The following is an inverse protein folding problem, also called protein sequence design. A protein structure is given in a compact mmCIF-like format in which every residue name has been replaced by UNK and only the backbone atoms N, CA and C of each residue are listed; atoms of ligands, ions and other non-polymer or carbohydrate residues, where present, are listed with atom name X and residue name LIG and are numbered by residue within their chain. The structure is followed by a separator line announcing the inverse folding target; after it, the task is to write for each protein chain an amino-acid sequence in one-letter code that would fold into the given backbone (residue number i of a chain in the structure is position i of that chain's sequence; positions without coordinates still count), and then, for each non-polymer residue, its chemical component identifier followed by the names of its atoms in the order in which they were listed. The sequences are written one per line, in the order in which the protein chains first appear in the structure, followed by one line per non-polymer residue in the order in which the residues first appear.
data_IF_896660428330
#
_entry.id   IF_896660428330
#
_cell.length_a   1.000
_cell.length_b   1.000
_cell.length_c   1.000
_cell.angle_alpha   90.00
_cell.angle_beta   90.00
_cell.angle_gamma   90.00
#
_symmetry.space_group_name_H-M   'P 1'
#
loop_
_entity.id
_entity.type
_entity.pdbx_description
1 polymer ?
#
# COMPACT_ATOMS: atom_id res chain seq x y z
N UNK A 1 1.83 -9.13 -23.85
CA UNK A 1 1.06 -8.33 -24.05
C UNK A 1 1.62 -6.70 -24.16
N UNK A 2 0.56 -6.11 -24.35
CA UNK A 2 0.51 -4.17 -24.61
C UNK A 2 0.44 -3.03 -23.96
N UNK A 3 -0.95 -3.65 -22.89
CA UNK A 3 -1.40 -2.02 -22.06
C UNK A 3 -1.43 -3.13 -20.61
N UNK A 4 -1.24 -2.91 -19.91
CA UNK A 4 -1.05 -3.08 -18.40
C UNK A 4 -1.23 -1.85 -17.44
N UNK A 5 -2.45 -2.53 -16.24
CA UNK A 5 -2.36 -1.65 -15.39
C UNK A 5 -1.87 -2.48 -14.23
N UNK A 6 -1.27 -1.66 -13.33
CA UNK A 6 -0.48 -2.16 -12.24
C UNK A 6 -0.78 -1.08 -11.26
N UNK A 7 -1.32 -2.37 -10.41
CA UNK A 7 -1.88 -2.03 -9.05
C UNK A 7 -1.71 -1.52 -7.41
N UNK A 8 -2.00 -0.07 -6.79
CA UNK A 8 -1.85 -0.18 -5.81
C UNK A 8 -2.36 -0.09 -4.86
N UNK A 9 -3.00 -0.81 -3.46
CA UNK A 9 -3.85 -0.93 -2.32
C UNK A 9 -3.74 0.20 -1.40
N UNK A 10 -4.42 0.90 -0.78
CA UNK A 10 -4.64 2.01 0.09
C UNK A 10 -4.14 1.66 1.49
N UNK A 11 -3.22 2.36 1.59
CA UNK A 11 -2.53 2.25 3.19
C UNK A 11 -3.07 3.05 3.84
N UNK A 12 -3.60 4.35 3.51
CA UNK A 12 -4.16 5.15 4.29
C UNK A 12 -3.76 6.73 4.86
N UNK A 13 -2.80 6.36 4.38
CA UNK A 13 -1.75 8.09 5.04
C UNK A 13 -1.35 8.61 3.17
N UNK A 14 -1.89 9.75 3.24
CA UNK A 14 -1.62 10.28 2.16
C UNK A 14 -0.28 10.61 0.93
N UNK A 15 0.55 10.86 1.97
CA UNK A 15 1.48 11.17 0.99
C UNK A 15 2.47 9.86 1.06
N UNK A 16 2.43 8.73 1.60
CA UNK A 16 2.78 7.40 1.51
C UNK A 16 1.89 6.55 0.70
N UNK A 17 0.51 7.01 0.26
CA UNK A 17 -0.19 6.14 -0.72
C UNK A 17 -0.05 7.04 -1.86
N UNK A 18 0.29 8.20 -2.07
CA UNK A 18 1.00 9.28 -3.34
C UNK A 18 1.62 8.64 -3.36
N UNK A 19 3.16 8.10 -2.53
CA UNK A 19 4.54 8.37 -2.85
C UNK A 19 4.93 6.44 -3.92
N UNK A 20 3.65 6.08 -3.20
CA UNK A 20 3.44 4.91 -3.63
C UNK A 20 3.04 4.29 -4.71
N UNK A 21 2.43 5.40 -5.42
CA UNK A 21 1.78 5.50 -6.67
C UNK A 21 2.31 5.71 -7.93
N UNK A 22 3.08 6.89 -7.31
CA UNK A 22 3.77 7.76 -8.38
C UNK A 22 5.73 6.49 -8.22
N UNK A 23 5.63 5.91 -7.82
CA UNK A 23 7.29 5.31 -7.33
C UNK A 23 6.70 3.73 -8.52
N UNK A 24 5.54 3.42 -7.88
CA UNK A 24 5.14 2.50 -8.51
C UNK A 24 5.16 2.36 -10.70
N UNK A 25 4.04 3.46 -10.52
CA UNK A 25 4.52 4.12 -12.25
C UNK A 25 5.46 4.02 -12.81
N UNK A 26 6.76 4.94 -11.75
CA UNK A 26 8.10 5.42 -12.13
C UNK A 26 8.99 4.06 -12.50
N UNK A 27 9.26 3.49 -11.47
CA UNK A 27 9.44 2.14 -11.77
C UNK A 27 9.42 0.91 -12.47
N UNK A 28 7.64 0.70 -12.71
CA UNK A 28 7.20 0.09 -13.52
C UNK A 28 7.70 0.22 -15.06
N UNK A 29 7.26 1.39 -15.93
CA UNK A 29 7.48 2.15 -16.72
C UNK A 29 9.52 1.95 -16.63
N UNK A 30 10.35 2.36 -16.29
CA UNK A 30 12.15 2.08 -15.87
C UNK A 30 12.14 0.38 -16.39
N UNK A 31 11.61 -0.26 -15.40
CA UNK A 31 11.94 -1.82 -15.55
C UNK A 31 11.49 -2.58 -16.95
N UNK A 32 10.33 -2.18 -17.17
CA UNK A 32 9.72 -2.27 -18.68
C UNK A 32 10.81 -1.47 -19.75
N UNK A 33 11.41 -0.76 -19.48
CA UNK A 33 12.09 0.07 -20.90
C UNK A 33 13.44 -0.80 -20.39
N UNK A 34 14.19 -1.23 -19.53
CA UNK A 34 15.14 -2.17 -18.91
C UNK A 34 15.13 -3.01 -19.93
N UNK A 35 14.23 -4.00 -20.20
CA UNK A 35 13.89 -5.54 -20.47
C UNK A 35 13.61 -5.03 -21.91
N UNK A 36 13.79 -4.31 -22.88
CA UNK A 36 13.33 -4.20 -23.71
C UNK A 36 11.91 -3.66 -24.87
N UNK A 37 11.05 -3.57 -23.40
CA UNK A 37 9.10 -3.18 -23.66
C UNK A 37 9.02 -1.90 -24.05
N UNK A 38 9.49 -0.95 -24.32
CA UNK A 38 9.34 0.45 -24.87
C UNK A 38 8.02 0.40 -25.49
N UNK A 39 6.95 -0.01 -25.83
CA UNK A 39 6.07 -0.44 -26.74
C UNK A 39 5.07 -0.44 -25.60
N UNK A 40 4.91 -0.44 -24.89
CA UNK A 40 3.77 -0.98 -23.45
C UNK A 40 3.09 -0.23 -23.01
N UNK A 41 1.93 0.48 -23.16
CA UNK A 41 0.78 1.12 -22.45
C UNK A 41 0.93 0.81 -20.72
N UNK A 42 1.64 1.56 -20.53
CA UNK A 42 1.13 1.36 -18.40
C UNK A 42 0.45 2.78 -18.03
N UNK A 43 -0.72 2.32 -16.91
CA UNK A 43 -1.27 2.75 -16.24
C UNK A 43 -1.72 2.41 -14.85
N UNK A 44 -1.85 2.78 -14.06
CA UNK A 44 -2.11 2.73 -12.39
C UNK A 44 -3.75 2.72 -11.98
N UNK A 45 -3.87 1.14 -11.06
CA UNK A 45 -5.03 1.55 -10.83
C UNK A 45 -4.97 1.30 -8.65
N UNK A 46 -5.91 2.43 -8.59
CA UNK A 46 -6.15 2.33 -7.34
C UNK A 46 -6.93 1.70 -6.75
N UNK A 47 -6.73 0.73 -5.67
CA UNK A 47 -7.77 0.04 -4.80
C UNK A 47 -8.21 0.73 -3.67
N UNK A 48 -9.35 1.30 -3.51
CA UNK A 48 -9.77 1.84 -2.36
C UNK A 48 -9.50 0.69 -0.81
N UNK A 49 -9.39 1.31 0.54
CA UNK A 49 -9.13 0.31 1.24
C UNK A 49 -9.51 -1.26 1.26
N UNK A 50 -8.94 -2.08 1.35
CA UNK A 50 -8.81 -3.63 0.92
C UNK A 50 -8.78 -4.01 2.76
N UNK A 51 -8.97 -3.64 3.36
CA UNK A 51 -8.90 -4.08 4.91
C UNK A 51 -10.29 -4.45 5.44
N UNK A 52 -10.60 -4.34 6.99
CA UNK A 52 -12.27 -4.40 7.49
C UNK A 52 -12.51 -2.92 7.15
N UNK A 53 -13.72 -2.96 7.06
CA UNK A 53 -14.37 -1.51 7.08
C UNK A 53 -15.65 -1.68 8.33
N UNK A 54 -16.09 -0.18 8.51
CA UNK A 54 -17.06 -0.19 9.30
C UNK A 54 -18.23 -0.73 8.98
N UNK A 55 -19.42 -1.59 9.64
CA UNK A 55 -20.71 -1.49 9.55
C UNK A 55 -21.70 -0.35 9.29
N UNK A 56 -21.30 0.77 9.68
CA UNK A 56 -22.60 1.41 9.20
C UNK A 56 -22.06 2.49 8.20
N UNK A 57 -22.80 2.26 7.14
CA UNK A 57 -22.84 2.75 5.95
C UNK A 57 -22.58 3.95 5.41
N UNK A 58 -22.91 5.43 6.68
CA UNK A 58 -22.42 6.80 6.46
C UNK A 58 -20.96 6.72 6.95
N UNK A 59 -20.12 5.54 8.03
CA UNK A 59 -18.67 5.21 8.09
C UNK A 59 -18.44 5.07 6.73
N UNK A 60 -18.95 3.84 6.22
CA UNK A 60 -17.98 3.30 5.17
C UNK A 60 -17.59 3.90 4.10
N UNK A 61 -18.65 4.93 3.64
CA UNK A 61 -18.59 5.77 2.86
C UNK A 61 -18.03 7.04 2.86
N UNK A 62 -17.44 7.25 4.84
CA UNK A 62 -15.99 8.12 4.79
C UNK A 62 -14.80 7.15 4.20
N UNK A 63 -14.60 5.92 4.37
CA UNK A 63 -13.08 5.39 3.80
C UNK A 63 -13.58 5.49 1.94
N UNK A 64 -14.73 5.12 1.61
CA UNK A 64 -14.77 5.26 0.29
C UNK A 64 -14.33 6.74 -0.41
N UNK A 65 -14.85 7.59 0.28
CA UNK A 65 -14.39 8.97 -0.20
C UNK A 65 -13.16 9.13 0.67
N UNK A 66 -12.81 9.16 1.54
CA UNK A 66 -11.18 8.95 1.57
C UNK A 66 -10.26 8.11 0.58
N UNK A 67 -10.77 7.49 0.35
CA UNK A 67 -9.78 6.55 -1.00
C UNK A 67 -10.20 7.00 -2.23
N UNK A 68 -11.21 7.73 -2.57
CA UNK A 68 -11.41 8.42 -3.56
C UNK A 68 -10.60 9.75 -3.87
N UNK A 69 -10.19 10.40 -2.69
CA UNK A 69 -9.20 11.61 -2.09
C UNK A 69 -8.05 11.54 -2.96
N UNK A 70 -8.04 10.46 -2.18
CA UNK A 70 -6.04 9.55 -2.51
C UNK A 70 -5.69 9.42 -3.71
N UNK A 71 -7.07 8.99 -4.08
CA UNK A 71 -6.81 8.12 -6.16
C UNK A 71 -6.50 9.34 -6.85
N UNK A 72 -7.08 10.23 -6.29
CA UNK A 72 -7.76 12.45 -7.34
C UNK A 72 -5.98 12.78 -7.23
N UNK A 73 -5.78 13.15 -5.63
CA UNK A 73 -4.30 13.44 -5.46
C UNK A 73 -3.47 12.90 -5.91
N UNK A 74 -3.29 12.14 -6.00
CA UNK A 74 -2.15 11.06 -6.28
C UNK A 74 -1.67 10.40 -7.65
N UNK A 75 -3.02 10.88 -8.27
CA UNK A 75 -2.84 11.22 -10.08
C UNK A 75 -3.20 9.80 -10.81
N UNK A 76 -4.30 8.83 -9.88
CA UNK A 76 -4.61 7.53 -10.62
C UNK A 76 -5.32 7.51 -11.56
N UNK A 77 -5.19 6.59 -13.05
CA UNK A 77 -5.75 6.12 -13.86
C UNK A 77 -7.19 5.73 -13.93
N UNK A 78 -7.01 5.15 -12.99
CA UNK A 78 -8.24 4.41 -12.66
C UNK A 78 -8.52 4.06 -10.87
N UNK A 79 -9.14 4.01 -10.53
CA UNK A 79 -10.49 3.52 -8.78
C UNK A 79 -10.95 2.12 -9.18
N UNK A 80 -10.52 1.54 -8.02
CA UNK A 80 -11.26 0.68 -8.03
C UNK A 80 -12.41 0.47 -6.32
N UNK A 81 -13.92 1.21 -6.82
CA UNK A 81 -14.84 1.04 -5.89
C UNK A 81 -15.56 0.36 -4.78
N UNK A 82 -15.27 0.29 -3.54
CA UNK A 82 -15.51 -0.13 -2.97
C UNK A 82 -17.40 0.34 -2.12
N UNK A 83 -18.04 -0.69 -1.61
CA UNK A 83 -19.33 -0.19 -1.10
C UNK A 83 -19.61 0.04 0.06
N UNK A 84 -21.29 0.39 0.42
CA UNK A 84 -21.09 0.86 2.17
C UNK A 84 -21.58 -0.89 2.90
N UNK A 85 -21.53 -1.67 1.76
CA UNK A 85 -21.89 -3.29 1.94
C UNK A 85 -20.97 -4.28 2.44
N UNK A 86 -19.24 -3.49 2.59
CA UNK A 86 -18.32 -4.23 2.44
C UNK A 86 -18.01 -5.10 4.18
N UNK A 87 -18.53 -4.10 4.79
CA UNK A 87 -18.61 -5.28 6.16
C UNK A 87 -19.68 -6.57 6.14
N UNK A 88 -20.52 -6.59 5.07
CA UNK A 88 -21.61 -7.69 5.33
C UNK A 88 -21.78 -8.31 4.42
N UNK A 89 -21.11 -8.04 3.25
CA UNK A 89 -21.16 -9.37 2.11
C UNK A 89 -21.12 -8.72 0.91
N UNK A 90 -21.62 -9.56 -0.33
CA UNK A 90 -21.82 -8.98 -1.71
C UNK A 90 -22.15 -7.65 -1.12
N UNK A 91 -22.51 -6.46 -2.22
CA UNK A 91 -23.33 -5.56 -2.54
C UNK A 91 -24.76 -6.28 -3.13
N UNK A 92 -25.51 -4.63 -2.80
CA UNK A 92 -26.58 -4.79 -3.65
C UNK A 92 -26.40 -4.60 -4.10
N UNK A 93 -27.38 -4.04 -5.05
CA UNK A 93 -27.08 -2.43 -6.50
C UNK A 93 -27.09 -1.21 -6.20
N UNK A 94 -27.86 -1.20 -5.24
CA UNK A 94 -27.91 -0.18 -4.51
C UNK A 94 -26.69 0.46 -3.94
N UNK A 95 -26.47 -0.03 -3.02
CA UNK A 95 -25.01 0.21 -2.37
C UNK A 95 -23.68 0.22 -3.13
N UNK A 96 -23.94 -0.50 -4.13
CA UNK A 96 -22.32 -0.16 -5.37
C UNK A 96 -22.66 0.81 -6.03
N UNK A 97 -24.30 1.47 -6.31
CA UNK A 97 -24.16 2.13 -6.79
C UNK A 97 -24.06 3.89 -5.92
N UNK A 98 -24.30 3.72 -4.61
CA UNK A 98 -23.80 4.61 -3.64
C UNK A 98 -22.40 4.88 -3.49
N UNK A 99 -21.67 3.68 -4.05
CA UNK A 99 -19.59 3.90 -3.75
C UNK A 99 -19.57 4.47 -4.61
N UNK A 100 -20.20 4.39 -6.08
CA UNK A 100 -19.82 4.57 -7.24
C UNK A 100 -19.88 6.27 -7.62
N UNK A 101 -21.56 7.07 -6.90
CA UNK A 101 -21.65 8.48 -7.34
C UNK A 101 -20.63 8.63 -5.79
N UNK A 102 -20.84 8.32 -4.70
CA UNK A 102 -19.77 8.97 -3.85
C UNK A 102 -18.22 9.19 -4.55
N UNK A 103 -17.72 8.16 -4.77
CA UNK A 103 -16.52 8.04 -5.36
C UNK A 103 -16.44 9.36 -6.65
N UNK A 104 -17.17 9.24 -7.54
CA UNK A 104 -17.63 10.28 -8.76
C UNK A 104 -17.53 11.21 -8.00
N UNK A 105 -18.24 12.06 -7.12
CA UNK A 105 -18.47 13.14 -6.72
C UNK A 105 -17.25 13.77 -6.45
N UNK A 106 -16.43 13.07 -5.19
CA UNK A 106 -15.02 13.05 -4.76
C UNK A 106 -14.00 13.57 -5.63
N UNK A 107 -13.88 12.84 -6.94
CA UNK A 107 -12.91 12.58 -8.18
C UNK A 107 -13.12 14.11 -8.91
N UNK A 108 -14.51 14.23 -9.12
CA UNK A 108 -15.04 15.60 -9.53
C UNK A 108 -14.68 16.93 -8.70
N UNK A 109 -14.88 17.09 -7.90
CA UNK A 109 -14.71 18.45 -7.01
C UNK A 109 -13.04 18.41 -6.46
N UNK A 110 -12.12 17.43 -6.61
CA UNK A 110 -10.37 17.10 -6.91
C UNK A 110 -9.60 17.18 -8.16
N UNK A 111 -10.35 17.56 -9.48
CA UNK A 111 -10.22 17.26 -10.56
C UNK A 111 -8.95 17.99 -11.14
N UNK A 112 -8.64 19.34 -10.62
CA UNK A 112 -7.99 19.98 -10.96
C UNK A 112 -6.30 19.82 -9.70
N UNK A 113 -6.97 19.15 -8.72
CA UNK A 113 -6.04 19.20 -7.55
C UNK A 113 -4.83 17.59 -7.66
N UNK A 114 -3.86 18.39 -6.84
CA UNK A 114 -2.39 16.96 -6.74
C UNK A 114 -2.02 17.29 -5.43
N UNK A 115 -1.17 16.49 -4.95
CA UNK A 115 -0.68 16.08 -3.78
C UNK A 115 0.34 17.18 -3.79
N UNK A 116 0.65 18.76 -3.44
CA UNK A 116 2.36 19.07 -3.72
C UNK A 116 3.18 18.21 -3.54
N UNK A 117 4.20 18.59 -4.14
CA UNK A 117 5.78 18.53 -4.13
C UNK A 117 6.03 18.66 -2.64
N UNK A 118 6.98 17.91 -1.75
CA UNK A 118 6.71 18.40 -0.34
C UNK A 118 8.71 17.66 -0.07
N UNK A 119 9.50 17.86 0.95
CA UNK A 119 10.49 17.04 1.08
C UNK A 119 9.63 15.53 2.24
N UNK A 120 8.76 15.64 2.35
CA UNK A 120 8.24 14.29 3.46
C UNK A 120 7.78 13.67 1.79
N UNK A 121 6.80 13.48 1.18
CA UNK A 121 6.45 13.06 -0.56
C UNK A 121 7.96 12.66 -0.68
N UNK A 122 9.11 13.57 -1.12
CA UNK A 122 10.13 12.99 -1.90
C UNK A 122 10.96 11.83 -0.61
N UNK A 123 10.88 12.39 0.49
CA UNK A 123 11.83 10.99 1.10
C UNK A 123 10.88 9.68 1.30
N UNK A 124 9.50 9.91 1.17
CA UNK A 124 8.99 8.34 1.17
C UNK A 124 8.89 7.78 -0.29
N UNK A 125 9.17 8.50 -1.16
CA UNK A 125 9.45 8.32 -2.86
C UNK A 125 10.94 7.37 -2.85
N UNK A 126 11.77 8.41 -2.23
CA UNK A 126 13.02 7.67 -2.42
C UNK A 126 13.01 6.41 -1.32
N UNK A 127 12.42 6.51 -0.20
CA UNK A 127 12.85 5.16 0.63
C UNK A 127 11.86 3.60 0.02
N UNK A 128 10.74 4.08 -0.79
CA UNK A 128 10.18 3.16 -1.03
C UNK A 128 11.02 2.50 -2.45
N UNK A 129 11.61 3.48 -3.34
CA UNK A 129 12.19 3.39 -4.34
C UNK A 129 13.36 2.13 -4.34
N UNK A 130 13.42 2.63 -2.97
CA UNK A 130 14.90 1.74 -2.64
C UNK A 130 14.63 0.60 -2.03
N UNK A 131 13.86 0.55 -1.48
CA UNK A 131 13.21 -1.28 -1.16
C UNK A 131 12.42 -2.17 -2.44
N UNK A 132 12.19 -0.89 -3.26
CA UNK A 132 12.01 -2.01 -4.33
C UNK A 132 13.17 -2.62 -5.52
N UNK A 133 13.84 -1.67 -5.43
CA UNK A 133 15.26 -1.72 -6.24
C UNK A 133 16.06 -2.91 -5.27
N UNK A 134 16.30 -2.71 -3.78
CA UNK A 134 16.95 -4.34 -3.08
C UNK A 134 16.31 -5.22 -3.38
N UNK A 135 14.73 -5.21 -3.14
CA UNK A 135 14.36 -6.47 -3.41
C UNK A 135 14.22 -7.35 -4.76
N UNK A 136 13.84 -6.47 -5.92
CA UNK A 136 14.28 -6.33 -7.04
C UNK A 136 15.47 -7.21 -7.14
N UNK A 137 16.55 -5.96 -7.47
CA UNK A 137 17.73 -7.03 -7.96
C UNK A 137 18.33 -8.23 -6.74
N UNK A 138 17.67 -8.40 -5.95
CA UNK A 138 18.00 -9.83 -5.25
C UNK A 138 17.38 -10.90 -6.12
N UNK A 139 15.85 -10.34 -6.80
CA UNK A 139 14.80 -11.49 -6.94
C UNK A 139 15.44 -11.85 -8.49
N UNK A 140 15.97 -10.93 -9.02
CA UNK A 140 16.89 -10.76 -10.69
C UNK A 140 18.17 -12.06 -9.97
N UNK A 141 19.18 -11.60 -8.81
CA UNK A 141 20.59 -12.24 -8.67
C UNK A 141 20.25 -13.74 -8.41
N UNK A 142 19.13 -14.16 -7.53
CA UNK A 142 18.59 -15.43 -7.23
C UNK A 142 17.97 -16.17 -8.47
N UNK A 143 17.39 -15.46 -9.39
CA UNK A 143 16.88 -16.19 -10.80
C UNK A 143 18.15 -15.83 -11.89
N UNK A 144 19.24 -15.42 -11.48
CA UNK A 144 20.56 -15.54 -12.66
C UNK A 144 19.88 -15.09 -13.85
N UNK A 145 19.42 -13.61 -13.49
CA UNK A 145 18.53 -13.06 -14.61
C UNK A 145 17.57 -13.15 -15.56
N UNK A 146 17.04 -14.42 -15.07
CA UNK A 146 15.58 -14.77 -15.43
C UNK A 146 14.66 -14.41 -13.90
N UNK A 147 13.52 -13.50 -14.02
CA UNK A 147 13.06 -12.93 -13.31
C UNK A 147 11.39 -13.81 -12.58
N UNK A 148 11.44 -14.64 -13.62
CA UNK A 148 10.19 -15.99 -13.08
C UNK A 148 11.27 -16.83 -12.57
N UNK A 149 12.14 -17.51 -12.59
CA UNK A 149 12.98 -18.27 -11.68
C UNK A 149 13.49 -17.49 -10.45
N UNK A 150 14.00 -16.26 -10.78
CA UNK A 150 14.02 -15.81 -9.54
C UNK A 150 12.63 -15.29 -8.40
N UNK A 151 11.77 -15.16 -9.07
CA UNK A 151 10.76 -14.74 -8.08
C UNK A 151 10.31 -16.20 -7.05
N UNK A 152 10.23 -17.27 -8.02
CA UNK A 152 10.11 -18.64 -6.92
C UNK A 152 11.21 -18.65 -6.28
N UNK A 153 12.45 -18.54 -6.56
CA UNK A 153 14.05 -19.31 -5.78
C UNK A 153 13.55 -17.68 -4.17
N UNK A 154 13.31 -16.61 -4.82
CA UNK A 154 12.73 -15.55 -3.42
C UNK A 154 11.82 -15.85 -2.56
N UNK A 155 10.53 -16.13 -3.14
CA UNK A 155 9.57 -16.89 -1.89
C UNK A 155 10.10 -17.98 -1.46
N UNK A 156 10.82 -18.94 -2.22
CA UNK A 156 11.74 -19.91 -0.90
C UNK A 156 12.62 -19.36 -0.13
N UNK A 157 13.47 -18.62 -0.42
CA UNK A 157 14.30 -18.43 0.61
C UNK A 157 13.36 -16.78 1.42
N UNK A 158 12.31 -16.53 1.11
CA UNK A 158 11.65 -15.81 2.25
C UNK A 158 12.33 -14.07 1.64
N UNK A 159 13.31 -13.80 0.54
CA UNK A 159 13.64 -12.50 -0.27
C UNK A 159 11.53 -11.58 -0.73
N UNK A 160 11.18 -12.47 -1.28
CA UNK A 160 9.91 -12.04 -1.46
C UNK A 160 8.92 -12.80 -0.29
N UNK A 161 7.87 -11.87 0.30
CA UNK A 161 7.22 -12.26 1.37
C UNK A 161 5.67 -11.43 1.64
N UNK A 162 4.63 -11.74 1.52
CA UNK A 162 3.61 -11.43 1.58
C UNK A 162 2.73 -11.36 2.58
N UNK A 163 1.94 -10.44 3.60
CA UNK A 163 2.29 -10.06 4.83
C UNK A 163 0.57 -10.97 5.07
N UNK A 164 0.36 -12.16 6.07
CA UNK A 164 -0.79 -13.07 6.09
C UNK A 164 -1.55 -13.71 5.19
N UNK A 165 -0.29 -13.99 4.44
CA UNK A 165 -0.74 -14.71 2.96
C UNK A 165 -1.16 -16.57 3.44
N UNK A 166 -2.42 -16.32 2.73
CA UNK A 166 -2.48 -18.16 3.37
C UNK A 166 -2.19 -19.61 2.49
N UNK A 167 -1.10 -18.90 1.19
CA UNK A 167 0.12 -19.43 0.76
C UNK A 167 1.01 -20.52 1.90
N UNK A 168 1.91 -21.42 1.36
CA UNK A 168 2.37 -21.98 1.97
C UNK A 168 3.81 -21.88 1.03
N UNK A 169 4.22 -20.87 0.17
CA UNK A 169 5.29 -20.23 -0.50
C UNK A 169 5.65 -19.21 0.26
N UNK A 170 4.63 -18.67 0.95
CA UNK A 170 4.96 -17.05 1.88
C UNK A 170 5.41 -17.54 3.14
N UNK A 171 6.87 -17.36 3.92
CA UNK A 171 7.12 -17.71 4.71
C UNK A 171 6.69 -16.89 6.15
N UNK A 172 5.51 -15.59 6.35
CA UNK A 172 5.26 -15.40 6.93
C UNK A 172 6.10 -14.93 7.89
N UNK A 173 7.53 -14.22 7.17
CA UNK A 173 8.05 -13.46 8.05
C UNK A 173 8.24 -12.20 8.86
N UNK A 174 7.55 -11.67 7.75
CA UNK A 174 7.67 -10.05 7.39
C UNK A 174 6.22 -9.95 8.64
N UNK A 175 6.02 -8.59 9.36
CA UNK A 175 5.25 -7.94 10.25
C UNK A 175 4.89 -6.42 10.24
N UNK A 176 3.77 -6.17 9.02
CA UNK A 176 3.62 -4.24 9.21
C UNK A 176 3.26 -3.81 10.26
N UNK A 177 3.24 -2.70 10.28
CA UNK A 177 2.80 -2.22 11.52
C UNK A 177 2.61 -0.75 11.00
N UNK A 178 1.95 0.11 11.15
CA UNK A 178 1.95 1.43 11.32
C UNK A 178 2.33 2.37 12.04
N UNK A 179 3.45 3.68 11.44
CA UNK A 179 3.50 4.61 12.37
C UNK A 179 2.82 5.39 13.04
N UNK A 180 3.26 6.79 13.83
CA UNK A 180 2.76 7.75 14.20
C UNK A 180 2.15 8.37 13.53
N UNK A 181 2.14 8.53 12.05
CA UNK A 181 1.26 9.21 10.87
C UNK A 181 0.41 8.41 10.59
N UNK A 182 0.81 7.00 10.52
CA UNK A 182 -0.43 6.06 9.95
C UNK A 182 -0.06 5.52 8.66
N UNK A 183 1.47 5.90 8.37
CA UNK A 183 1.90 5.50 7.04
C UNK A 183 2.45 3.89 7.41
N UNK A 184 2.49 2.73 6.73
CA UNK A 184 2.68 1.47 6.67
C UNK A 184 4.23 1.25 6.71
N UNK A 185 5.27 0.55 7.94
CA UNK A 185 6.40 0.27 8.45
C UNK A 185 6.42 -1.19 8.55
N UNK A 186 7.72 -1.82 8.36
CA UNK A 186 8.19 -3.21 8.75
C UNK A 186 8.71 -3.46 10.57
N UNK A 187 7.86 -3.53 11.29
CA UNK A 187 8.34 -4.19 12.27
C UNK A 187 8.99 -5.37 12.30
N UNK A 188 8.62 -6.34 11.26
CA UNK A 188 9.75 -7.43 11.07
C UNK A 188 9.99 -7.68 9.71
N UNK A 189 11.34 -7.28 9.29
CA UNK A 189 11.27 -7.77 7.97
C UNK A 189 11.44 -9.21 7.32
N UNK A 190 11.50 -9.80 8.45
CA UNK A 190 12.01 -11.17 7.95
C UNK A 190 13.01 -11.38 7.40
N UNK A 191 13.70 -12.03 5.78
CA UNK A 191 14.26 -12.30 4.95
C UNK A 191 14.43 -11.57 3.74
N UNK A 192 13.22 -10.32 4.17
CA UNK A 192 13.29 -9.49 2.79
C UNK A 192 15.07 -8.30 2.88
N UNK A 193 15.41 -8.42 1.73
CA UNK A 193 16.71 -7.94 1.31
C UNK A 193 17.06 -6.52 1.96
N UNK A 194 16.47 -6.15 3.02
CA UNK A 194 16.66 -4.27 3.23
C UNK A 194 17.90 -3.97 3.99
N UNK A 195 18.76 -2.76 3.79
CA UNK A 195 19.94 -2.45 4.20
C UNK A 195 19.72 -2.32 5.49
N UNK A 196 20.49 -1.94 6.22
CA UNK A 196 20.62 -1.62 7.73
C UNK A 196 20.14 -0.02 7.88
N UNK A 197 20.38 1.22 6.77
CA UNK A 197 19.67 2.05 6.88
C UNK A 197 18.29 2.25 6.68
N UNK A 198 17.62 1.24 5.74
CA UNK A 198 16.32 1.01 5.56
C UNK A 198 15.51 0.77 6.94
N UNK A 199 15.91 -0.56 7.52
CA UNK A 199 15.65 -0.91 8.47
C UNK A 199 15.52 -0.26 9.90
N UNK A 200 17.03 0.56 9.47
CA UNK A 200 16.68 1.50 10.66
C UNK A 200 15.62 2.96 11.05
N UNK A 201 14.99 2.80 9.73
CA UNK A 201 14.22 3.86 9.07
C UNK A 201 13.03 3.71 9.41
N UNK A 202 12.60 2.29 9.19
CA UNK A 202 11.51 1.81 9.98
C UNK A 202 11.43 1.90 11.37
N UNK A 203 12.09 1.28 11.93
CA UNK A 203 12.59 1.08 13.38
C UNK A 203 11.94 2.88 14.02
N UNK A 204 13.31 3.58 13.32
CA UNK A 204 12.81 4.64 14.22
C UNK A 204 11.48 5.22 14.31
N UNK A 205 10.79 5.47 12.97
CA UNK A 205 9.37 5.91 12.99
C UNK A 205 8.20 5.05 13.67
N UNK A 206 8.64 3.86 14.04
CA UNK A 206 8.01 2.69 15.05
C UNK A 206 7.99 3.22 16.27
N UNK A 207 9.09 3.45 16.58
CA UNK A 207 9.56 4.03 18.09
C UNK A 207 9.13 4.98 18.37
N UNK A 208 8.99 6.06 17.52
CA UNK A 208 8.18 7.31 17.70
C UNK A 208 6.92 7.10 18.07
N UNK A 209 5.99 6.39 17.18
CA UNK A 209 4.41 5.57 17.87
C UNK A 209 5.01 5.28 19.45
N UNK A 210 5.68 4.83 19.53
CA UNK A 210 6.14 3.82 20.96
C UNK A 210 5.69 4.76 21.96
N UNK A 211 6.71 5.73 21.44
CA UNK A 211 6.89 6.85 22.63
C UNK A 211 5.82 7.49 22.85
N UNK A 212 4.90 8.06 21.51
CA UNK A 212 4.01 8.91 21.98
C UNK A 212 2.47 7.46 22.35
N UNK A 213 2.86 6.75 22.11
CA UNK A 213 1.53 5.81 22.91
C UNK A 213 1.70 5.34 24.38
N UNK A 214 2.93 5.48 24.82
CA UNK A 214 3.53 5.18 25.80
C UNK A 214 3.46 3.26 25.93
N UNK A 215 4.26 2.78 25.15
CA UNK A 215 4.12 1.30 25.10
C UNK A 215 4.98 0.69 24.05
N UNK A 216 5.66 -0.54 24.84
CA UNK A 216 6.55 -0.74 23.09
C UNK A 216 6.00 -1.21 21.93
N UNK A 217 6.96 -1.34 20.71
CA UNK A 217 6.21 -1.48 19.62
C UNK A 217 6.48 -3.10 19.22
N UNK A 218 5.06 -3.97 18.96
CA UNK A 218 5.61 -4.94 19.09
C UNK A 218 3.81 -5.48 18.41
N UNK A 219 3.37 -6.76 18.12
CA UNK A 219 2.10 -7.60 17.73
C UNK A 219 1.17 -6.90 18.32
N UNK A 220 0.81 -6.26 19.57
CA UNK A 220 -0.30 -5.62 20.08
C UNK A 220 -0.86 -4.61 19.20
N UNK A 221 0.16 -4.02 18.51
CA UNK A 221 -0.12 -2.66 17.65
C UNK A 221 -0.50 -3.03 16.54
N UNK A 222 -0.24 -4.24 15.79
CA UNK A 222 -0.34 -4.38 14.47
C UNK A 222 -1.84 -5.52 14.94
N UNK A 223 -2.28 -6.21 15.70
CA UNK A 223 -3.35 -6.13 16.08
C UNK A 223 -4.69 -5.03 16.09
N UNK A 224 -3.90 -3.99 16.77
CA UNK A 224 -5.28 -2.91 16.73
C UNK A 224 -5.13 -1.88 15.72
N UNK A 225 -4.20 -2.18 14.91
CA UNK A 225 -4.26 -1.65 13.52
C UNK A 225 -5.01 -1.99 12.56
N UNK A 226 -4.77 -3.68 12.59
CA UNK A 226 -5.92 -4.19 11.86
C UNK A 226 -7.10 -3.82 11.72
N UNK A 227 -7.82 -3.87 13.28
CA UNK A 227 -9.19 -3.10 13.81
C UNK A 227 -9.29 -2.06 13.23
N UNK A 228 -8.66 -0.92 13.12
CA UNK A 228 -8.57 0.41 13.82
C UNK A 228 -9.96 0.80 12.34
N UNK A 229 -9.64 0.61 11.33
CA UNK A 229 -10.68 1.44 10.12
C UNK A 229 -12.15 1.09 10.72
N UNK A 230 -12.36 -0.66 10.96
CA UNK A 230 -13.56 -0.73 10.87
C UNK A 230 -14.07 -0.04 12.93
N UNK A 231 -12.84 0.05 13.32
CA UNK A 231 -13.22 1.14 14.75
C UNK A 231 -13.16 2.81 14.40
N UNK A 232 -12.86 2.89 13.19
CA UNK A 232 -13.61 4.49 12.71
C UNK A 232 -12.08 5.14 12.65
N UNK A 233 -11.23 4.95 12.66
CA UNK A 233 -9.97 5.15 12.80
C UNK A 233 -8.25 4.98 11.76
N UNK A 234 -7.55 5.66 11.27
CA UNK A 234 -6.46 4.65 10.47
C UNK A 234 -5.40 4.00 11.80
N UNK A 235 -5.12 4.53 12.55
CA UNK A 235 -3.75 4.29 13.49
C UNK A 235 -4.81 3.65 14.78
N UNK A 236 -4.34 2.57 15.13
CA UNK A 236 -4.63 1.49 16.12
C UNK A 236 -4.43 2.34 17.66
N UNK A 237 -4.98 3.02 18.41
CA UNK A 237 -4.76 3.19 19.93
C UNK A 237 -4.90 1.88 20.90
N UNK A 238 -3.60 2.35 21.82
CA UNK A 238 -4.14 1.43 22.92
C UNK A 238 -5.80 2.27 24.02
N UNK A 239 -6.13 1.05 24.76
CA UNK A 239 -7.89 0.83 25.22
C UNK A 239 -6.81 1.51 26.53
#
# INVERSE_FOLDING_TARGET
VKSIAIGYGQGGNLIQDAAALRTLARLGRSYLDRFGYSDVLLTTVFHQWMGGFPQEEPRALGVIAWGAATAALAGANKVIVKTPHEAMGVPSLEANLAGLLCTRQVLRMLAEQRVPETPELAEEESVIEREVREVFDRVLELGEGDLAVGTVRAFEAGVLDIPFAPSRAARGGIMPVRDASGAIRLLDAGNIPLSAEIKDFHRKKIEERGRQEKREPGLRMVIDDIYAISKGRLVGKPR
#
